data_IF_893751280308
#
_entry.id   IF_893751280308
#
_cell.length_a   1.000
_cell.length_b   1.000
_cell.length_c   1.000
_cell.angle_alpha   90.00
_cell.angle_beta   90.00
_cell.angle_gamma   90.00
#
_symmetry.space_group_name_H-M   'P 1'
#
loop_
_entity.id
_entity.type
_entity.pdbx_description
1 polymer ?
#
# COMPACT_ATOMS: atom_id res chain seq x y z
N UNK A 1 27.18 8.67 -29.31
CA UNK A 1 28.12 9.12 -28.19
C UNK A 1 27.97 8.16 -27.03
N UNK A 2 28.94 7.12 -26.66
CA UNK A 2 27.63 5.82 -25.59
C UNK A 2 27.68 6.54 -24.68
N UNK A 3 27.02 6.61 -23.78
CA UNK A 3 27.43 7.52 -22.57
C UNK A 3 28.04 6.06 -21.19
N UNK A 4 28.85 6.39 -21.36
CA UNK A 4 29.98 5.74 -20.19
C UNK A 4 29.30 5.41 -18.72
N UNK A 5 29.38 4.24 -18.67
CA UNK A 5 28.49 4.27 -17.34
C UNK A 5 29.25 4.01 -15.90
N UNK A 6 28.55 4.86 -14.99
CA UNK A 6 29.25 5.08 -13.85
C UNK A 6 29.76 3.74 -13.36
N UNK A 7 31.26 3.77 -12.21
CA UNK A 7 31.37 2.34 -11.96
C UNK A 7 31.14 1.92 -10.78
N UNK A 8 30.09 2.41 -9.95
CA UNK A 8 29.27 2.03 -9.05
C UNK A 8 28.05 2.76 -8.89
N UNK A 9 26.92 1.69 -8.28
CA UNK A 9 25.60 1.83 -8.79
C UNK A 9 24.81 2.85 -7.70
N UNK A 10 24.47 3.92 -7.88
CA UNK A 10 23.75 5.18 -6.94
C UNK A 10 22.43 4.73 -6.93
N UNK A 11 21.76 4.23 -5.92
CA UNK A 11 20.33 3.91 -5.70
C UNK A 11 19.41 5.01 -5.79
N UNK A 12 19.84 5.85 -5.04
CA UNK A 12 19.05 7.41 -5.11
C UNK A 12 19.06 8.57 -6.35
N UNK A 13 19.83 8.49 -7.28
CA UNK A 13 19.69 8.58 -8.38
C UNK A 13 18.94 8.29 -9.68
N UNK A 14 18.28 6.91 -9.43
CA UNK A 14 18.40 6.24 -10.72
C UNK A 14 16.84 5.40 -10.08
N UNK A 15 16.53 4.94 -8.83
CA UNK A 15 15.35 4.45 -8.15
C UNK A 15 13.81 4.93 -8.51
N UNK A 16 14.41 6.31 -7.64
CA UNK A 16 13.08 6.93 -7.55
C UNK A 16 12.76 7.12 -8.77
N UNK A 17 13.13 8.02 -9.74
CA UNK A 17 13.07 8.44 -11.04
C UNK A 17 12.08 7.18 -11.98
N UNK A 18 12.82 5.95 -11.80
CA UNK A 18 12.66 4.93 -12.66
C UNK A 18 11.27 4.35 -12.37
N UNK A 19 10.98 4.38 -10.96
CA UNK A 19 9.46 3.72 -10.43
C UNK A 19 8.57 4.37 -10.70
N UNK A 20 8.51 5.73 -10.80
CA UNK A 20 8.15 7.04 -11.13
C UNK A 20 7.55 6.93 -12.41
N UNK A 21 8.23 6.69 -13.49
CA UNK A 21 8.08 6.18 -14.68
C UNK A 21 7.54 4.79 -14.61
N UNK A 22 7.87 3.97 -14.29
CA UNK A 22 6.96 2.91 -14.13
C UNK A 22 5.05 2.97 -14.15
N UNK A 23 5.07 3.88 -12.83
CA UNK A 23 3.44 3.86 -12.46
C UNK A 23 2.89 5.46 -13.75
N UNK A 24 3.76 5.81 -14.42
CA UNK A 24 3.20 7.18 -15.23
C UNK A 24 2.92 6.30 -16.45
N UNK A 25 3.92 5.25 -16.64
CA UNK A 25 3.12 4.76 -18.18
C UNK A 25 2.31 3.35 -17.49
N UNK A 26 1.37 3.33 -16.74
CA UNK A 26 1.02 2.22 -15.90
C UNK A 26 1.20 0.96 -16.58
N UNK A 27 2.68 0.67 -16.07
CA UNK A 27 2.55 -0.92 -15.90
C UNK A 27 2.53 -1.79 -15.52
N UNK A 28 2.17 -1.45 -14.00
CA UNK A 28 1.50 -2.66 -13.49
C UNK A 28 0.30 -2.11 -13.23
N UNK A 29 -0.68 -2.16 -14.12
CA UNK A 29 -2.00 -1.56 -14.46
C UNK A 29 -2.71 -2.78 -15.65
N UNK A 30 -3.88 -3.47 -15.03
CA UNK A 30 -4.17 -4.51 -16.02
C UNK A 30 -6.22 -4.10 -16.03
N UNK A 31 -6.42 -4.41 -17.17
CA UNK A 31 -7.93 -3.88 -17.63
C UNK A 31 -8.35 -5.54 -18.26
N UNK A 32 -9.81 -5.22 -18.33
CA UNK A 32 -10.12 -6.87 -18.56
C UNK A 32 -9.66 -7.28 -19.99
N UNK A 33 -9.03 -8.34 -20.01
CA UNK A 33 -8.67 -8.91 -21.38
C UNK A 33 -8.83 -10.32 -21.33
N UNK A 34 -9.89 -10.27 -22.51
CA UNK A 34 -10.41 -12.03 -22.69
C UNK A 34 -9.39 -13.06 -23.47
N UNK A 35 -8.46 -12.44 -24.41
CA UNK A 35 -7.36 -12.71 -25.44
C UNK A 35 -6.29 -13.46 -24.37
N UNK A 36 -6.17 -12.94 -22.66
CA UNK A 36 -4.56 -13.18 -22.46
C UNK A 36 -5.12 -13.95 -20.98
N UNK A 37 -4.65 -15.19 -20.46
CA UNK A 37 -5.22 -15.92 -19.23
C UNK A 37 -4.32 -14.91 -18.26
N UNK A 38 -5.54 -15.00 -17.26
CA UNK A 38 -5.67 -13.39 -16.30
C UNK A 38 -5.04 -14.82 -15.49
N UNK A 39 -4.14 -13.69 -14.17
CA UNK A 39 -3.94 -13.91 -12.88
C UNK A 39 -3.71 -12.91 -12.23
N UNK A 40 -4.84 -13.13 -10.89
CA UNK A 40 -4.71 -11.78 -10.14
C UNK A 40 -4.18 -12.34 -8.58
N UNK A 41 -3.94 -11.65 -7.92
CA UNK A 41 -3.68 -11.60 -6.53
C UNK A 41 -3.86 -10.21 -5.68
N UNK A 42 -4.06 -10.50 -4.83
CA UNK A 42 -4.78 -9.63 -3.38
C UNK A 42 -3.47 -9.69 -2.32
N UNK A 43 -2.60 -8.25 -2.11
CA UNK A 43 -1.92 -7.85 -0.97
C UNK A 43 -2.53 -8.50 -0.10
N UNK A 44 -2.13 -9.05 1.47
CA UNK A 44 -2.56 -9.06 2.71
C UNK A 44 -2.48 -7.42 2.83
N UNK A 45 -3.52 -7.19 3.62
CA UNK A 45 -3.57 -5.61 3.47
C UNK A 45 -2.54 -5.22 4.96
N UNK A 46 -1.20 -4.69 5.15
CA UNK A 46 -1.21 -4.39 6.53
C UNK A 46 -1.37 -3.42 6.91
N UNK A 47 -1.65 -3.48 8.34
CA UNK A 47 -2.37 -2.90 9.60
C UNK A 47 -1.37 -1.27 9.36
N UNK A 48 -2.32 -0.19 9.71
CA UNK A 48 -2.20 0.86 9.62
C UNK A 48 -1.16 1.71 11.04
N UNK A 49 -0.93 0.32 11.97
CA UNK A 49 -0.22 0.45 13.17
C UNK A 49 1.03 0.81 13.14
N UNK A 50 1.81 1.28 12.50
CA UNK A 50 3.12 1.94 12.49
C UNK A 50 3.76 1.15 10.90
N UNK A 51 5.02 1.33 10.90
CA UNK A 51 6.36 1.22 9.59
C UNK A 51 6.16 -0.18 9.58
N UNK A 52 6.29 -0.28 8.05
CA UNK A 52 6.79 -1.89 7.86
C UNK A 52 7.69 -2.45 8.25
N UNK A 53 7.73 -3.87 8.54
CA UNK A 53 9.14 -4.27 8.77
C UNK A 53 9.59 -5.23 7.77
N UNK A 54 10.85 -6.15 7.82
CA UNK A 54 10.96 -7.13 7.44
C UNK A 54 10.75 -8.76 6.80
N UNK A 55 9.22 -8.64 7.71
CA UNK A 55 8.32 -9.94 7.19
C UNK A 55 7.45 -9.50 6.34
N UNK A 56 7.02 -7.87 6.19
CA UNK A 56 5.92 -7.29 4.99
C UNK A 56 7.21 -7.46 3.74
N UNK A 57 8.53 -7.00 3.93
CA UNK A 57 9.47 -6.86 2.77
C UNK A 57 9.32 -8.08 2.22
N UNK A 58 9.47 -9.68 3.20
CA UNK A 58 9.64 -10.27 2.31
C UNK A 58 8.64 -11.35 1.90
N UNK A 59 7.21 -10.92 2.34
CA UNK A 59 5.84 -11.37 2.06
C UNK A 59 5.63 -10.52 0.77
N UNK A 60 5.77 -9.42 0.70
CA UNK A 60 5.30 -8.72 -0.48
C UNK A 60 6.30 -9.09 -1.35
N UNK A 61 7.82 -9.46 -1.50
CA UNK A 61 8.86 -9.99 -2.19
C UNK A 61 8.63 -11.06 -3.05
N UNK A 62 8.27 -12.16 -2.12
CA UNK A 62 7.63 -13.04 -2.74
C UNK A 62 6.24 -12.96 -3.84
N UNK A 63 5.82 -12.30 -3.58
CA UNK A 63 4.48 -11.96 -4.38
C UNK A 63 4.64 -11.17 -5.62
N UNK A 64 5.51 -10.18 -5.42
CA UNK A 64 6.06 -8.99 -6.41
C UNK A 64 6.37 -10.50 -7.23
N UNK A 65 7.63 -11.31 -6.81
CA UNK A 65 8.20 -11.99 -7.64
C UNK A 65 6.82 -13.00 -8.86
N UNK A 66 6.29 -13.46 -8.24
CA UNK A 66 5.04 -14.14 -8.92
C UNK A 66 4.58 -13.72 -10.03
N UNK A 67 3.85 -12.34 -9.74
CA UNK A 67 3.55 -11.32 -10.59
C UNK A 67 4.23 -10.08 -11.93
N UNK A 68 5.40 -10.55 -11.41
CA UNK A 68 6.28 -10.07 -11.93
C UNK A 68 6.85 -11.46 -13.57
N UNK A 69 6.52 -12.53 -13.23
CA UNK A 69 7.19 -13.73 -13.81
C UNK A 69 5.91 -14.20 -14.69
N UNK A 70 4.80 -13.99 -14.22
CA UNK A 70 3.24 -14.23 -14.82
C UNK A 70 3.06 -13.10 -15.94
N UNK A 71 3.63 -11.34 -15.76
CA UNK A 71 3.62 -10.58 -16.62
C UNK A 71 4.06 -11.12 -17.87
N UNK A 72 5.75 -11.73 -17.55
CA UNK A 72 7.04 -12.51 -18.60
C UNK A 72 6.21 -13.29 -19.11
N UNK A 73 5.52 -14.20 -18.71
CA UNK A 73 4.93 -15.34 -19.48
C UNK A 73 3.48 -14.51 -20.36
N UNK A 74 3.21 -13.08 -20.52
CA UNK A 74 1.91 -12.81 -21.14
C UNK A 74 0.89 -12.55 -20.65
N UNK A 75 0.54 -13.42 -19.40
CA UNK A 75 -0.75 -13.19 -18.70
C UNK A 75 -1.22 -11.67 -18.29
N UNK A 76 -2.71 -11.61 -17.87
CA UNK A 76 -3.10 -10.71 -17.81
C UNK A 76 -3.10 -10.39 -16.34
N UNK A 77 -1.96 -9.83 -15.76
CA UNK A 77 -1.52 -9.97 -14.25
C UNK A 77 -1.53 -8.70 -13.65
N UNK A 78 -2.65 -8.95 -12.34
CA UNK A 78 -3.28 -8.11 -11.69
C UNK A 78 -2.98 -8.58 -10.09
N UNK A 79 -2.29 -7.37 -9.78
CA UNK A 79 -2.11 -7.12 -7.96
C UNK A 79 -2.31 -6.24 -7.53
N UNK A 80 -3.32 -6.27 -6.53
CA UNK A 80 -4.61 -5.14 -5.96
C UNK A 80 -3.52 -4.97 -4.05
N UNK A 81 -3.26 -3.85 -4.44
CA UNK A 81 -3.04 -3.32 -3.05
C UNK A 81 -3.57 -2.96 -2.10
N UNK A 82 -3.64 -2.76 -0.57
CA UNK A 82 -4.48 -2.35 -0.08
C UNK A 82 -4.10 -1.66 1.35
N UNK A 83 -4.16 -1.27 3.04
CA UNK A 83 -4.52 -1.31 3.79
C UNK A 83 -5.14 -1.76 4.41
N UNK A 84 -5.42 -1.81 6.08
CA UNK A 84 -5.79 -2.39 6.88
C UNK A 84 -5.98 -1.31 8.26
N UNK A 85 -7.39 -1.06 8.44
CA UNK A 85 -7.65 -0.26 9.17
C UNK A 85 -7.78 -0.84 11.01
N UNK A 86 -7.49 -2.05 11.47
CA UNK A 86 -6.66 -2.96 12.22
C UNK A 86 -7.81 -2.48 13.53
N UNK A 87 -8.57 -1.74 13.34
CA UNK A 87 -9.58 -1.67 14.77
C UNK A 87 -8.77 -1.33 16.02
N UNK A 88 -8.99 -2.64 16.93
CA UNK A 88 -8.71 -1.99 18.05
C UNK A 88 -7.16 -1.57 18.48
N UNK A 89 -6.31 -2.17 17.38
CA UNK A 89 -4.82 -2.06 17.28
C UNK A 89 -4.59 -0.49 17.20
N UNK A 90 -5.19 0.23 16.10
CA UNK A 90 -5.31 1.83 15.72
C UNK A 90 -5.72 2.28 16.68
N UNK A 91 -6.91 2.31 17.48
CA UNK A 91 -7.60 2.65 18.43
C UNK A 91 -6.26 2.80 19.58
N UNK A 92 -5.65 2.08 19.95
CA UNK A 92 -4.55 1.89 21.10
C UNK A 92 -3.47 2.57 20.66
N UNK A 93 -3.00 2.75 19.95
CA UNK A 93 -2.03 4.12 18.69
C UNK A 93 -2.35 5.35 18.91
N UNK A 94 -3.43 5.65 18.93
CA UNK A 94 -4.40 6.73 18.40
C UNK A 94 -4.31 7.41 19.86
N UNK A 95 -4.91 6.13 20.58
CA UNK A 95 -5.12 6.67 22.39
C UNK A 95 -3.63 7.15 22.87
N UNK A 96 -2.63 6.47 22.54
CA UNK A 96 -1.08 6.89 23.14
C UNK A 96 -0.63 8.10 22.81
N UNK A 97 -0.82 8.48 21.41
CA UNK A 97 -0.48 9.36 20.83
C UNK A 97 -0.99 10.74 21.29
N UNK A 98 -2.29 10.80 22.03
CA UNK A 98 -3.02 11.84 22.30
C UNK A 98 -2.73 11.88 24.37
N UNK A 99 -2.34 10.70 25.00
CA UNK A 99 -1.95 10.86 25.74
C UNK A 99 -0.39 11.75 26.29
N UNK A 100 0.43 10.84 24.85
CA UNK A 100 1.72 12.08 24.92
C UNK A 100 1.62 13.44 24.57
N UNK A 101 0.30 13.54 23.99
CA UNK A 101 0.11 15.17 23.60
C UNK A 101 -0.39 15.71 24.97
N UNK A 102 -0.52 15.36 26.13
CA UNK A 102 -1.71 15.57 27.34
C UNK A 102 -2.71 15.74 27.06
N UNK A 103 -3.67 15.10 25.94
CA UNK A 103 -5.33 15.15 25.80
C UNK A 103 -5.80 13.80 26.44
N UNK A 104 -6.88 14.43 27.15
CA UNK A 104 -7.90 13.15 27.52
C UNK A 104 -9.03 12.40 26.36
N UNK A 105 -8.72 11.70 25.99
CA UNK A 105 -9.80 10.88 24.82
C UNK A 105 -10.96 11.00 25.22
N UNK A 106 -11.32 11.08 26.33
CA UNK A 106 -12.82 11.20 26.99
C UNK A 106 -13.60 12.87 26.81
N UNK A 107 -12.32 13.70 27.18
CA UNK A 107 -12.53 15.02 26.56
C UNK A 107 -13.27 15.84 25.05
N UNK A 108 -12.05 15.02 24.38
CA UNK A 108 -11.78 14.86 23.18
C UNK A 108 -13.52 14.74 22.21
N UNK A 109 -14.10 13.64 22.69
CA UNK A 109 -15.13 13.16 22.62
C UNK A 109 -15.17 12.17 21.17
N UNK A 110 -16.04 11.72 20.76
CA UNK A 110 -16.43 10.65 19.92
C UNK A 110 -15.92 11.30 18.58
N UNK A 111 -16.21 12.41 18.23
CA UNK A 111 -16.04 13.10 16.78
C UNK A 111 -14.48 13.54 16.71
N UNK A 112 -13.81 14.07 17.92
CA UNK A 112 -12.69 14.37 17.73
C UNK A 112 -11.59 13.21 17.78
N UNK A 113 -12.35 12.60 18.43
CA UNK A 113 -11.57 10.88 18.36
C UNK A 113 -11.40 10.08 17.06
N UNK A 114 -12.25 10.16 16.21
CA UNK A 114 -12.88 9.87 15.36
C UNK A 114 -11.49 10.76 13.86
N UNK A 115 -11.59 11.90 14.22
CA UNK A 115 -11.02 12.59 13.48
C UNK A 115 -9.44 12.57 13.45
N UNK A 116 -8.84 12.62 14.68
CA UNK A 116 -7.71 12.00 14.87
C UNK A 116 -7.26 10.61 14.46
N UNK A 117 -8.28 9.59 14.60
CA UNK A 117 -7.99 8.54 14.12
C UNK A 117 -8.11 8.27 12.68
N UNK A 118 -8.62 9.69 11.89
CA UNK A 118 -8.50 9.46 10.15
C UNK A 118 -6.90 10.24 10.07
N UNK A 119 -6.64 11.22 10.54
CA UNK A 119 -5.29 11.59 10.32
C UNK A 119 -4.04 10.74 10.95
N UNK A 120 -4.39 9.73 11.93
CA UNK A 120 -3.46 9.03 11.75
C UNK A 120 -3.83 7.68 10.31
N UNK A 121 -4.72 7.34 9.70
CA UNK A 121 -4.69 6.45 8.39
C UNK A 121 -4.09 7.62 8.03
N UNK A 122 -4.18 8.44 7.76
CA UNK A 122 -3.46 8.97 6.36
C UNK A 122 -2.27 9.12 6.60
N UNK A 123 -1.61 9.27 8.00
CA UNK A 123 -0.29 9.41 7.67
C UNK A 123 0.27 7.96 7.53
N UNK A 124 0.14 7.30 8.45
CA UNK A 124 0.52 5.67 8.18
C UNK A 124 0.17 4.90 7.19
N UNK A 125 -0.84 5.18 6.54
CA UNK A 125 -1.15 4.47 4.83
C UNK A 125 -0.10 5.02 4.07
N UNK A 126 0.01 6.81 3.95
CA UNK A 126 1.57 7.04 2.60
C UNK A 126 2.38 6.46 3.42
N UNK A 127 2.96 6.44 4.43
CA UNK A 127 3.91 5.95 4.72
C UNK A 127 4.11 4.46 4.47
N UNK A 128 3.47 4.08 4.52
CA UNK A 128 3.54 2.21 4.47
C UNK A 128 3.14 2.44 2.71
N UNK A 129 2.89 2.81 1.75
CA UNK A 129 2.33 3.17 0.24
C UNK A 129 4.28 3.25 0.06
N UNK A 130 4.80 4.68 0.66
CA UNK A 130 5.86 5.19 0.38
C UNK A 130 7.11 4.28 0.67
N UNK A 131 7.01 3.11 1.48
CA UNK A 131 7.93 1.89 1.92
C UNK A 131 7.80 0.85 0.86
N UNK A 132 6.63 0.58 0.32
CA UNK A 132 6.42 -1.02 -0.64
C UNK A 132 6.51 0.04 -1.97
N UNK A 133 6.52 1.00 -2.29
CA UNK A 133 7.35 2.07 -3.35
C UNK A 133 8.86 1.81 -3.72
N UNK A 134 9.12 2.25 -2.61
CA UNK A 134 10.70 2.02 -2.20
C UNK A 134 11.40 0.43 -2.35
N UNK A 135 11.06 -0.62 -2.02
CA UNK A 135 11.09 -1.91 -2.37
C UNK A 135 10.56 -1.85 -3.87
N UNK A 136 9.96 -1.19 -4.77
CA UNK A 136 9.92 -1.67 -6.36
C UNK A 136 9.03 -2.42 -6.32
N UNK A 137 7.70 -2.33 -5.80
CA UNK A 137 6.83 -3.67 -5.65
C UNK A 137 5.43 -3.09 -6.80
N UNK A 138 5.38 -3.94 -7.65
CA UNK A 138 4.38 -3.63 -9.18
C UNK A 138 2.97 -3.87 -8.66
N UNK A 139 2.73 -3.35 -7.66
CA UNK A 139 0.57 -3.58 -7.66
C UNK A 139 0.44 -2.50 -8.72
N UNK A 140 -1.17 -2.71 -8.57
CA UNK A 140 -1.78 -1.54 -9.44
C UNK A 140 -2.37 -0.47 -8.32
N UNK A 141 -1.52 0.38 -8.33
CA UNK A 141 -1.45 1.47 -7.58
C UNK A 141 -3.34 2.40 -7.38
N UNK A 142 -3.41 2.10 -8.70
CA UNK A 142 -4.94 2.85 -9.20
C UNK A 142 -6.07 1.98 -8.84
N UNK A 143 -5.72 1.02 -7.61
CA UNK A 143 -6.96 -0.18 -7.49
C UNK A 143 -7.03 -0.41 -5.96
N UNK A 144 -5.98 0.53 -5.30
CA UNK A 144 -5.87 0.76 -4.06
C UNK A 144 -6.94 0.44 -3.42
N UNK A 145 -7.02 -0.30 -2.33
CA UNK A 145 -8.14 -0.15 -1.39
C UNK A 145 -8.05 -0.31 0.32
N UNK A 146 -8.82 0.77 1.01
CA UNK A 146 -9.03 0.50 2.64
C UNK A 146 -9.67 -0.08 3.01
N UNK A 147 -9.72 -1.16 4.04
CA UNK A 147 -11.19 -1.83 4.61
C UNK A 147 -11.77 -1.46 5.46
N UNK A 148 -11.55 0.17 5.29
CA UNK A 148 -13.01 1.00 5.91
C UNK A 148 -13.23 2.21 4.61
N UNK A 149 -13.13 1.52 3.20
CA UNK A 149 -13.58 2.98 2.23
C UNK A 149 -15.25 2.54 1.85
N UNK A 150 -15.55 3.44 1.30
CA UNK A 150 -16.90 3.10 1.19
C UNK A 150 -17.00 2.23 0.34
N UNK A 151 -16.99 1.33 -0.48
CA UNK A 151 -16.86 0.18 -1.14
C UNK A 151 -17.26 -1.33 -0.08
N UNK A 152 -15.95 -1.23 0.79
CA UNK A 152 -15.86 -1.88 1.73
C UNK A 152 -17.04 -1.86 3.12
N UNK A 153 -17.25 -0.71 3.42
CA UNK A 153 -18.21 -0.40 4.09
C UNK A 153 -19.56 -0.63 3.97
N UNK A 154 -19.78 -0.42 2.96
CA UNK A 154 -21.21 -0.96 1.89
C UNK A 154 -21.29 -2.31 1.90
N UNK A 155 -20.36 -3.13 1.11
CA UNK A 155 -20.56 -4.46 1.40
C UNK A 155 -20.51 -4.99 2.81
N UNK A 156 -20.17 -4.60 3.55
CA UNK A 156 -19.98 -5.02 5.23
C UNK A 156 -21.90 -4.76 5.42
N UNK A 157 -22.19 -3.32 5.60
CA UNK A 157 -23.48 -2.89 5.48
C UNK A 157 -24.83 -3.80 5.10
N UNK A 158 -24.67 -4.39 3.90
CA UNK A 158 -25.27 -5.20 2.86
C UNK A 158 -25.41 -6.76 3.16
N UNK A 159 -24.26 -7.10 3.89
CA UNK A 159 -24.29 -8.48 4.39
C UNK A 159 -25.01 -8.78 6.10
N UNK A 160 -24.36 -7.58 6.64
CA UNK A 160 -25.32 -7.75 7.86
C UNK A 160 -27.03 -7.33 8.11
#
# INVERSE_FOLDING_TARGET
MSKELAKTYDPKAIEEKLYEKWCENKYFHAEVDRSRKPFTTVMPPPNITGKLHMGHALDNTLQDILIRYKRMEGYNALWIPGTDHAAISTEVKVTNQLKEEGIDKKELGREGFLERTWQWKEEYAGTIENQLKKLGISCDWDRERFTMDEGCSKAVEEVF
#
